data_IF_503435209490
#
_entry.id   IF_503435209490
#
_cell.length_a   1.000
_cell.length_b   1.000
_cell.length_c   1.000
_cell.angle_alpha   90.00
_cell.angle_beta   90.00
_cell.angle_gamma   90.00
#
_symmetry.space_group_name_H-M   'P 1'
#
loop_
_entity.id
_entity.type
_entity.pdbx_description
1 polymer ?
#
# COMPACT_ATOMS: atom_id res chain seq x y z
N UNK A 1 -3.45 10.33 8.73
CA UNK A 1 -3.20 9.46 9.79
C UNK A 1 -2.60 8.05 8.94
N UNK A 2 -3.32 7.59 8.25
CA UNK A 2 -2.07 6.37 7.21
C UNK A 2 -0.87 7.08 6.84
N UNK A 3 -0.60 8.01 6.12
CA UNK A 3 0.62 8.79 5.71
C UNK A 3 1.79 8.87 6.97
N UNK A 4 0.86 9.26 7.82
CA UNK A 4 1.88 9.39 9.06
C UNK A 4 2.48 8.19 9.47
N UNK A 5 1.99 7.61 9.80
CA UNK A 5 2.13 5.79 9.78
C UNK A 5 3.08 5.04 8.86
N UNK A 6 2.88 5.54 7.43
CA UNK A 6 3.63 4.91 6.42
C UNK A 6 4.99 5.67 6.38
N UNK A 7 5.21 6.76 6.78
CA UNK A 7 6.68 7.70 6.83
C UNK A 7 7.25 6.93 8.22
N UNK A 8 6.40 6.59 9.55
CA UNK A 8 6.75 5.92 10.36
C UNK A 8 7.37 4.97 10.18
N UNK A 9 6.89 4.24 9.62
CA UNK A 9 6.84 2.69 9.29
C UNK A 9 8.45 2.55 8.19
N UNK A 10 8.47 3.48 7.27
CA UNK A 10 9.86 3.78 6.43
C UNK A 10 10.71 4.14 7.06
N UNK A 11 10.80 4.42 8.36
CA UNK A 11 11.88 5.17 9.71
C UNK A 11 12.47 3.85 10.19
N UNK A 12 11.52 3.42 10.65
CA UNK A 12 11.50 1.80 11.37
C UNK A 12 12.50 0.68 10.79
N UNK A 13 12.08 0.66 9.19
CA UNK A 13 12.52 0.26 8.44
C UNK A 13 13.99 -0.21 8.06
N UNK A 14 14.14 0.95 8.13
CA UNK A 14 15.97 1.25 8.34
C UNK A 14 16.66 0.74 9.64
N UNK A 15 16.32 0.44 10.11
CA UNK A 15 16.59 -0.18 11.92
C UNK A 15 16.95 -1.71 11.61
N UNK A 16 16.04 -2.25 10.51
CA UNK A 16 15.86 -3.56 10.19
C UNK A 16 16.92 -4.17 8.88
N UNK A 17 17.60 -3.03 8.64
CA UNK A 17 18.68 -2.71 7.25
C UNK A 17 17.88 -2.94 6.23
N UNK A 18 16.30 -2.27 5.68
CA UNK A 18 15.65 -2.59 4.79
C UNK A 18 15.62 -0.90 4.15
N UNK A 19 15.68 -0.69 2.78
CA UNK A 19 15.38 0.78 2.13
C UNK A 19 13.76 1.05 1.21
N UNK A 20 13.25 1.45 2.33
CA UNK A 20 12.05 1.97 2.35
C UNK A 20 11.65 3.22 1.45
N UNK A 21 10.53 2.69 0.29
CA UNK A 21 10.20 4.22 -0.20
C UNK A 21 8.68 4.00 0.22
N UNK A 22 8.38 5.19 0.34
CA UNK A 22 6.70 5.40 0.35
C UNK A 22 5.98 6.67 -0.74
N UNK A 23 5.00 5.93 -1.31
CA UNK A 23 4.26 6.44 -1.88
C UNK A 23 2.93 6.48 -1.60
N UNK A 24 1.93 7.92 -2.00
CA UNK A 24 0.29 7.50 -2.45
C UNK A 24 -0.10 6.86 -3.08
N UNK A 25 -0.96 6.25 -2.66
CA UNK A 25 -1.80 4.85 -4.01
C UNK A 25 -1.86 5.60 -5.18
N UNK A 26 -2.30 6.78 -5.13
CA UNK A 26 -2.62 7.90 -6.52
C UNK A 26 -1.21 8.10 -7.44
N UNK A 27 -0.16 7.74 -6.55
CA UNK A 27 1.01 8.02 -7.29
C UNK A 27 2.06 6.83 -7.36
N UNK A 28 1.51 5.92 -7.26
CA UNK A 28 2.09 4.26 -7.89
C UNK A 28 1.02 3.53 -9.01
N UNK A 29 1.61 2.36 -9.98
CA UNK A 29 0.75 1.75 -10.52
C UNK A 29 1.01 0.19 -9.66
N UNK A 30 0.18 -0.75 -9.93
CA UNK A 30 0.14 -1.79 -9.39
C UNK A 30 1.65 -2.74 -10.48
N UNK A 31 1.79 -2.17 -11.69
CA UNK A 31 2.91 -2.73 -12.27
C UNK A 31 4.22 -2.40 -11.14
N UNK A 32 4.29 -1.29 -11.11
CA UNK A 32 5.31 -0.93 -9.76
C UNK A 32 5.27 -1.89 -8.65
N UNK A 33 4.32 -1.60 -8.14
CA UNK A 33 4.10 -2.51 -6.57
C UNK A 33 4.26 -4.38 -6.68
N UNK A 34 4.51 -4.64 -7.90
CA UNK A 34 4.33 -6.13 -8.00
C UNK A 34 6.27 -6.11 -8.55
N UNK A 35 7.01 -5.24 -8.51
CA UNK A 35 8.11 -5.12 -8.17
C UNK A 35 9.21 -5.26 -7.06
N UNK A 36 8.31 -4.93 -5.38
CA UNK A 36 8.93 -4.73 -4.89
C UNK A 36 8.78 -6.48 -4.28
N UNK A 37 9.75 -6.83 -3.51
CA UNK A 37 10.08 -7.97 -2.55
C UNK A 37 8.85 -8.23 -1.15
N UNK A 38 9.06 -6.89 -0.91
CA UNK A 38 8.26 -6.28 0.29
C UNK A 38 7.05 -5.39 0.32
N UNK A 39 5.79 -5.65 0.10
CA UNK A 39 4.96 -4.61 0.68
C UNK A 39 4.24 -4.30 1.39
N UNK A 40 4.05 -2.69 1.90
CA UNK A 40 3.53 -2.67 3.32
C UNK A 40 2.12 -1.65 3.04
N UNK A 41 1.15 -2.11 2.94
CA UNK A 41 -0.04 -1.26 2.57
C UNK A 41 -0.84 -0.75 4.08
N UNK A 42 -0.84 0.51 4.12
CA UNK A 42 -1.38 1.21 5.10
C UNK A 42 -2.81 2.01 4.19
N UNK A 43 -3.80 1.48 5.14
CA UNK A 43 -4.78 2.50 4.14
C UNK A 43 -6.02 2.51 5.40
N UNK A 44 -7.12 3.44 5.52
CA UNK A 44 -8.18 3.78 6.00
C UNK A 44 -9.39 3.32 5.82
N UNK A 45 -10.73 3.16 6.13
CA UNK A 45 -11.66 3.14 5.57
C UNK A 45 -12.58 4.48 6.05
N UNK A 46 -13.36 5.11 5.39
CA UNK A 46 -14.46 5.80 5.21
C UNK A 46 -15.76 5.97 5.39
N UNK A 47 -16.54 6.28 5.93
CA UNK A 47 -18.23 6.07 6.43
C UNK A 47 -18.43 4.62 6.87
N UNK A 48 -19.39 3.69 5.76
CA UNK A 48 -19.96 2.78 5.93
C UNK A 48 -18.88 1.61 5.41
N UNK A 49 -17.75 1.72 5.68
CA UNK A 49 -16.16 1.04 4.69
C UNK A 49 -15.82 1.17 3.82
N UNK A 50 -16.09 2.43 3.13
CA UNK A 50 -15.65 2.53 1.99
C UNK A 50 -13.69 2.86 1.46
N UNK A 51 -13.45 2.78 0.65
CA UNK A 51 -11.85 2.77 0.57
C UNK A 51 -11.79 4.29 0.38
N UNK A 52 -10.45 5.11 0.73
CA UNK A 52 -10.16 6.86 0.75
C UNK A 52 -9.91 6.72 -1.07
N UNK A 53 -10.45 7.70 -1.54
CA UNK A 53 -10.64 8.37 -2.70
C UNK A 53 -8.96 7.86 -3.91
N UNK A 54 -7.66 8.53 -3.10
CA UNK A 54 -7.19 7.84 -3.87
C UNK A 54 -6.21 6.21 -3.55
N UNK A 55 -7.72 5.84 -3.27
CA UNK A 55 -7.02 4.47 -3.28
C UNK A 55 -7.70 3.54 -4.99
N UNK A 56 -8.77 4.26 -5.03
CA UNK A 56 -9.54 3.52 -5.92
C UNK A 56 -8.94 3.36 -7.53
N UNK A 57 -8.06 4.10 -8.43
CA UNK A 57 -7.01 3.44 -9.34
C UNK A 57 -6.24 2.64 -9.16
N UNK A 58 -5.62 2.55 -7.85
CA UNK A 58 -4.85 0.98 -7.66
C UNK A 58 -6.23 -0.16 -7.48
N UNK A 59 -7.05 0.25 -6.94
CA UNK A 59 -8.05 -0.60 -6.78
C UNK A 59 -8.73 -1.40 -7.89
N UNK A 60 -8.95 -0.26 -8.77
CA UNK A 60 -9.52 -0.88 -10.14
C UNK A 60 -7.93 -1.56 -10.81
N UNK A 61 -6.82 -1.08 -10.88
CA UNK A 61 -5.72 -1.79 -11.23
C UNK A 61 -5.52 -3.04 -11.39
N UNK A 62 -5.51 -3.44 -9.67
CA UNK A 62 -5.32 -4.55 -9.44
C UNK A 62 -6.41 -5.62 -9.82
N UNK A 63 -7.95 -5.38 -9.75
CA UNK A 63 -8.85 -6.01 -10.30
C UNK A 63 -9.18 -6.26 -11.54
N UNK A 64 -8.27 -5.65 -12.47
CA UNK A 64 -8.23 -5.94 -14.00
C UNK A 64 -7.45 -7.29 -14.00
N UNK A 65 -8.22 -7.80 -15.19
CA UNK A 65 -7.35 -9.03 -15.82
C UNK A 65 -6.22 -9.21 -16.61
N UNK A 66 -5.19 -7.71 -16.43
CA UNK A 66 -4.00 -7.88 -17.15
C UNK A 66 -3.58 -7.62 -15.72
N UNK A 67 -3.66 -7.24 -14.33
CA UNK A 67 -2.94 -7.20 -13.39
C UNK A 67 -1.34 -8.52 -13.56
N UNK A 68 -0.57 -8.00 -13.23
CA UNK A 68 0.49 -8.98 -12.93
C UNK A 68 0.25 -9.53 -11.77
N UNK A 69 1.06 -10.34 -11.80
CA UNK A 69 1.71 -11.75 -10.57
C UNK A 69 2.39 -11.12 -9.56
N UNK A 70 1.97 -10.78 -8.21
CA UNK A 70 2.77 -11.05 -7.18
C UNK A 70 3.43 -12.13 -6.59
N UNK A 71 3.92 -13.12 -7.21
CA UNK A 71 4.49 -14.32 -7.35
C UNK A 71 5.84 -14.00 -6.36
N UNK A 72 6.56 -13.35 -6.22
CA UNK A 72 8.03 -13.01 -5.02
C UNK A 72 7.45 -11.57 -4.18
N UNK A 73 6.17 -11.20 -4.39
CA UNK A 73 5.96 -10.07 -3.08
C UNK A 73 5.30 -10.77 -2.20
N UNK A 74 6.14 -10.24 -0.79
CA UNK A 74 5.59 -10.63 0.89
C UNK A 74 5.33 -9.11 1.11
N UNK A 75 3.19 -9.59 1.10
CA UNK A 75 2.99 -8.23 1.86
C UNK A 75 2.48 -8.14 3.08
N UNK A 76 1.73 -7.13 3.90
CA UNK A 76 1.24 -6.74 4.75
C UNK A 76 0.43 -5.60 4.86
N UNK A 77 -0.56 -5.62 5.54
CA UNK A 77 -1.85 -4.48 5.29
C UNK A 77 -2.14 -4.22 6.94
N UNK A 78 -2.00 -2.49 7.09
CA UNK A 78 -2.63 -2.22 8.00
C UNK A 78 -3.49 -1.02 8.01
N UNK A 79 -4.77 -1.45 8.51
CA UNK A 79 -6.07 -1.43 8.27
C UNK A 79 -6.30 -0.29 9.29
N UNK A 80 -6.71 1.08 9.07
CA UNK A 80 -7.21 1.64 10.22
C UNK A 80 -8.34 2.31 9.56
N UNK A 81 -9.15 2.04 11.39
CA UNK A 81 -10.93 2.43 11.81
C UNK A 81 -11.41 3.19 12.69
N UNK A 82 -12.14 3.29 12.72
CA UNK A 82 -12.79 3.37 14.15
C UNK A 82 -13.84 2.36 14.53
N UNK A 83 -14.13 2.09 15.70
CA UNK A 83 -15.38 0.99 16.38
C UNK A 83 -16.51 1.76 16.78
#
# INVERSE_FOLDING_TARGET
NAENLAEEAAQMAKNHGLLASVFDMDDISVSQLSEAERLLVITSTYGDGEMPDNAQLLWDEINAQSAPSFESTYFSVLALGDT
#
